data_IF_649182631015
#
_entry.id   IF_649182631015
#
_cell.length_a   1.000
_cell.length_b   1.000
_cell.length_c   1.000
_cell.angle_alpha   90.00
_cell.angle_beta   90.00
_cell.angle_gamma   90.00
#
_symmetry.space_group_name_H-M   'P 1'
#
loop_
_entity.id
_entity.type
_entity.pdbx_description
1 polymer ?
#
# COMPACT_ATOMS: atom_id res chain seq x y z
N UNK A 1 -7.86 66.60 51.81
CA UNK A 1 -8.60 66.13 50.87
C UNK A 1 -7.64 65.48 49.89
N UNK A 2 -7.12 64.08 49.83
CA UNK A 2 -6.61 63.37 49.48
C UNK A 2 -7.18 62.64 48.28
N UNK A 3 -6.03 62.57 47.49
CA UNK A 3 -6.46 62.40 45.86
C UNK A 3 -5.73 60.86 45.52
N UNK A 4 -5.81 59.48 46.28
CA UNK A 4 -5.20 58.55 45.64
C UNK A 4 -5.07 58.22 44.92
N UNK A 5 -3.90 58.13 43.72
CA UNK A 5 -3.33 57.87 42.21
C UNK A 5 -3.97 56.12 42.15
N UNK A 6 -4.53 56.16 41.57
CA UNK A 6 -4.40 54.26 41.40
C UNK A 6 -3.95 53.96 40.29
N UNK A 7 -2.48 53.16 40.38
CA UNK A 7 -1.86 52.69 39.14
C UNK A 7 -2.67 51.73 39.02
N UNK A 8 -3.07 51.48 37.56
CA UNK A 8 -3.18 50.41 36.91
C UNK A 8 -1.96 49.66 36.18
N UNK A 9 -1.79 48.24 36.49
CA UNK A 9 -0.65 47.77 35.85
C UNK A 9 -1.64 46.93 34.95
N UNK A 10 -1.28 47.39 33.96
CA UNK A 10 -1.25 46.79 32.37
C UNK A 10 -0.86 45.15 32.22
N UNK A 11 -0.91 44.26 32.61
CA UNK A 11 -0.35 43.01 32.53
C UNK A 11 -0.48 42.48 31.11
N UNK A 12 0.04 42.96 30.03
CA UNK A 12 0.41 42.14 28.89
C UNK A 12 1.14 40.63 28.77
N UNK A 13 -0.02 40.04 28.77
CA UNK A 13 0.08 38.71 28.78
C UNK A 13 0.30 38.24 27.03
N UNK A 14 1.71 37.97 27.09
CA UNK A 14 2.56 37.59 25.85
C UNK A 14 1.53 36.16 25.32
N UNK A 15 0.90 35.99 24.66
CA UNK A 15 -0.24 34.81 24.27
C UNK A 15 1.17 34.28 23.39
N UNK A 16 2.12 33.54 23.79
CA UNK A 16 2.76 32.53 22.68
C UNK A 16 2.06 32.24 21.37
N UNK A 17 2.02 32.10 20.30
CA UNK A 17 1.69 31.44 19.73
C UNK A 17 1.75 29.80 19.78
N UNK A 18 0.48 29.30 20.04
CA UNK A 18 0.64 28.46 19.96
C UNK A 18 0.77 27.22 18.45
N UNK A 19 1.61 26.62 17.84
CA UNK A 19 1.92 25.76 16.72
C UNK A 19 0.66 25.53 16.32
N UNK A 20 -0.10 26.54 15.43
CA UNK A 20 -1.12 25.72 14.87
C UNK A 20 -0.77 24.46 13.94
N UNK A 21 -0.87 22.59 14.99
CA UNK A 21 -0.80 22.03 14.10
C UNK A 21 -1.94 21.94 13.28
N UNK A 22 -1.40 21.75 12.10
CA UNK A 22 -2.46 22.13 10.97
C UNK A 22 -3.41 20.37 11.42
N UNK A 23 -4.39 20.60 12.09
CA UNK A 23 -5.66 19.79 11.95
C UNK A 23 -5.96 19.32 10.52
N UNK A 24 -5.38 18.59 10.09
CA UNK A 24 -5.79 17.83 8.63
C UNK A 24 -7.40 17.17 8.88
N UNK A 25 -8.09 18.19 8.43
CA UNK A 25 -9.29 18.30 8.17
C UNK A 25 -9.99 17.12 7.28
N UNK A 26 -10.47 16.16 8.25
CA UNK A 26 -11.18 15.15 7.48
C UNK A 26 -12.29 15.69 6.98
N UNK A 27 -12.40 14.69 5.31
CA UNK A 27 -13.29 14.78 4.74
C UNK A 27 -15.05 14.19 5.39
N UNK A 28 -15.74 14.99 5.31
CA UNK A 28 -17.02 14.96 5.00
C UNK A 28 -17.30 13.56 4.72
N UNK A 29 -18.53 12.96 5.49
CA UNK A 29 -18.17 11.69 5.10
C UNK A 29 -20.02 11.48 4.87
N UNK A 30 -20.21 10.90 3.46
CA UNK A 30 -21.87 10.70 3.29
C UNK A 30 -22.66 10.33 4.30
N UNK A 31 -23.70 10.76 4.32
CA UNK A 31 -24.41 10.64 5.40
C UNK A 31 -25.09 9.10 5.35
N UNK A 32 -25.36 8.45 4.20
CA UNK A 32 -25.32 7.05 4.25
C UNK A 32 -24.20 5.99 4.84
N UNK A 33 -22.89 6.22 5.14
CA UNK A 33 -22.00 5.50 5.73
C UNK A 33 -22.27 5.50 7.14
N UNK A 34 -23.41 6.38 8.04
CA UNK A 34 -23.71 6.55 9.31
C UNK A 34 -23.86 4.94 10.03
N UNK A 35 -24.11 3.83 9.23
CA UNK A 35 -24.44 2.67 9.34
C UNK A 35 -23.41 1.79 9.39
N UNK A 36 -22.32 2.32 8.58
CA UNK A 36 -21.12 1.47 8.39
C UNK A 36 -20.26 0.56 10.04
N UNK A 37 -20.13 -0.57 9.67
CA UNK A 37 -19.66 -0.81 10.97
C UNK A 37 -17.97 -0.94 11.47
N UNK A 38 -17.20 -0.40 12.52
CA UNK A 38 -16.15 -0.92 12.58
C UNK A 38 -15.53 -2.45 11.79
N UNK A 39 -14.13 -1.50 10.59
CA UNK A 39 -13.80 -2.60 10.42
C UNK A 39 -14.45 -2.99 8.59
N UNK A 40 -15.70 -2.07 8.48
CA UNK A 40 -16.35 -1.88 7.21
C UNK A 40 -16.83 -2.88 6.59
N UNK A 41 -17.41 -3.13 5.14
CA UNK A 41 -17.80 -4.09 4.70
C UNK A 41 -16.52 -5.25 3.94
N UNK A 42 -15.46 -5.41 4.01
CA UNK A 42 -14.90 -6.04 3.76
C UNK A 42 -14.15 -7.26 4.83
N UNK A 43 -14.24 -6.69 6.05
CA UNK A 43 -13.63 -6.75 7.24
C UNK A 43 -13.64 -8.51 7.33
N UNK A 44 -14.88 -9.04 7.37
CA UNK A 44 -15.81 -10.42 7.60
C UNK A 44 -14.85 -11.45 6.88
N UNK A 45 -14.06 -10.94 5.46
CA UNK A 45 -13.52 -11.61 4.79
C UNK A 45 -11.86 -12.38 4.75
N UNK A 46 -11.55 -11.04 5.60
CA UNK A 46 -9.93 -11.31 6.36
C UNK A 46 -9.50 -12.75 7.68
N UNK A 47 -9.64 -13.19 7.29
CA UNK A 47 -8.64 -14.22 8.68
C UNK A 47 -7.38 -12.73 9.49
N UNK A 48 -7.92 -12.83 10.81
CA UNK A 48 -6.48 -12.31 11.84
C UNK A 48 -5.65 -13.48 11.69
N UNK A 49 -4.47 -12.51 11.47
CA UNK A 49 -3.12 -13.00 11.50
C UNK A 49 -3.38 -14.45 13.05
N UNK A 50 -2.35 -15.06 13.03
CA UNK A 50 -2.31 -16.23 14.02
C UNK A 50 -1.75 -15.44 15.36
N UNK A 51 -2.43 -15.34 16.56
CA UNK A 51 -1.58 -15.21 17.98
C UNK A 51 -0.62 -15.95 18.21
N UNK A 52 0.38 -15.51 18.44
CA UNK A 52 1.81 -16.09 19.15
C UNK A 52 2.27 -15.43 19.84
N UNK A 53 3.78 -15.50 20.10
CA UNK A 53 4.93 -14.90 21.39
C UNK A 53 5.08 -13.94 20.57
N UNK A 54 4.60 -12.66 21.83
CA UNK A 54 5.02 -11.44 21.37
C UNK A 54 5.93 -10.87 21.73
N UNK A 55 6.58 -10.07 21.11
CA UNK A 55 7.89 -9.31 21.16
C UNK A 55 8.28 -9.03 22.44
N UNK A 56 9.56 -8.53 23.28
CA UNK A 56 9.37 -8.45 24.03
C UNK A 56 10.75 -6.71 24.58
N UNK A 57 10.56 -6.74 22.81
CA UNK A 57 11.41 -5.58 22.42
C UNK A 57 10.57 -4.27 21.83
N UNK A 58 10.89 -3.21 22.74
CA UNK A 58 10.72 -1.78 22.07
C UNK A 58 11.30 -1.33 20.73
N UNK A 59 11.42 -1.21 19.82
CA UNK A 59 12.43 -0.97 18.55
C UNK A 59 11.52 0.42 18.24
N UNK A 60 12.50 1.27 17.52
CA UNK A 60 11.96 2.55 17.47
C UNK A 60 11.57 3.50 18.00
N UNK A 61 10.01 3.87 17.94
CA UNK A 61 9.36 5.08 18.53
C UNK A 61 8.72 4.39 20.17
N UNK A 62 9.01 5.03 21.17
CA UNK A 62 8.17 4.96 22.04
C UNK A 62 6.82 3.79 22.32
N UNK A 63 6.04 4.52 21.37
CA UNK A 63 4.57 3.94 21.73
C UNK A 63 4.52 2.62 20.68
N UNK A 64 5.39 1.62 19.78
CA UNK A 64 5.75 0.74 19.54
C UNK A 64 4.71 -0.77 20.36
N UNK A 65 3.64 -1.08 19.76
CA UNK A 65 3.15 -2.05 20.59
C UNK A 65 3.51 -3.21 20.17
N UNK A 66 3.63 -4.16 21.34
CA UNK A 66 4.37 -5.76 21.11
C UNK A 66 3.62 -5.96 19.82
N UNK A 67 3.97 -7.10 19.32
CA UNK A 67 3.29 -7.74 17.72
C UNK A 67 4.10 -9.56 17.87
N UNK A 68 3.33 -10.07 17.52
CA UNK A 68 3.84 -11.64 16.97
C UNK A 68 5.34 -11.41 16.32
N UNK A 69 5.95 -12.22 16.94
CA UNK A 69 7.54 -12.65 16.51
C UNK A 69 7.52 -13.36 15.42
N UNK A 70 6.32 -14.43 15.58
CA UNK A 70 5.84 -15.19 14.50
C UNK A 70 5.56 -14.95 13.19
N UNK A 71 5.00 -14.02 13.18
CA UNK A 71 3.99 -13.11 11.86
C UNK A 71 5.27 -12.65 11.19
N UNK A 72 5.00 -12.48 9.99
CA UNK A 72 5.35 -11.33 9.00
C UNK A 72 6.93 -11.46 9.02
N UNK A 73 7.68 -10.59 8.80
CA UNK A 73 9.28 -10.59 8.79
C UNK A 73 9.66 -9.60 9.36
N UNK A 74 11.16 -9.36 10.37
CA UNK A 74 11.59 -8.92 10.87
C UNK A 74 13.28 -8.95 10.65
N UNK A 75 13.77 -7.62 10.82
CA UNK A 75 15.42 -7.66 11.14
C UNK A 75 15.61 -6.68 11.67
N UNK A 76 16.51 -6.57 12.71
CA UNK A 76 16.52 -5.59 13.60
C UNK A 76 17.64 -4.28 12.79
N UNK A 77 17.62 -4.34 11.58
CA UNK A 77 18.71 -4.00 10.76
C UNK A 77 17.51 -2.89 9.73
N UNK A 78 16.44 -3.39 9.25
CA UNK A 78 15.94 -3.26 7.96
C UNK A 78 14.48 -2.81 8.52
N UNK A 79 13.87 -1.59 8.05
CA UNK A 79 12.67 -1.46 7.94
C UNK A 79 11.88 -1.97 6.67
N UNK A 80 10.71 -2.55 6.99
CA UNK A 80 10.21 -3.73 5.65
C UNK A 80 8.76 -2.60 5.63
N UNK A 81 8.71 -2.86 4.06
CA UNK A 81 6.86 -2.29 3.39
C UNK A 81 6.68 -3.40 2.58
N UNK A 82 5.14 -3.02 2.03
CA UNK A 82 5.04 -3.83 1.14
C UNK A 82 5.23 -4.93 0.74
N UNK A 83 4.67 -5.31 -0.29
CA UNK A 83 5.33 -6.49 -0.91
C UNK A 83 3.43 -7.96 -1.16
N UNK A 84 4.14 -8.66 -1.66
CA UNK A 84 2.92 -9.59 -1.25
C UNK A 84 3.99 -11.25 -1.36
N UNK A 85 3.19 -12.88 -1.00
CA UNK A 85 3.32 -13.87 -1.17
C UNK A 85 2.98 -14.37 -2.43
N UNK A 86 3.78 -15.16 -2.93
CA UNK A 86 3.73 -16.38 -3.68
C UNK A 86 3.83 -17.76 -2.95
N UNK A 87 3.18 -19.07 -3.50
CA UNK A 87 3.23 -20.77 -3.04
C UNK A 87 3.60 -21.18 -4.31
N UNK A 88 4.63 -21.87 -4.13
CA UNK A 88 5.73 -22.42 -4.86
C UNK A 88 5.41 -23.95 -5.00
N UNK A 89 5.45 -24.92 -6.32
CA UNK A 89 5.08 -26.15 -6.41
C UNK A 89 5.92 -27.10 -4.54
N UNK A 90 6.57 -26.23 -4.51
CA UNK A 90 7.43 -27.35 -3.07
C UNK A 90 7.03 -26.61 -1.80
N UNK A 91 5.57 -26.59 -1.74
CA UNK A 91 4.59 -25.85 -0.99
C UNK A 91 5.62 -24.04 0.11
N UNK A 92 6.23 -23.94 -0.57
CA UNK A 92 7.28 -23.25 0.43
C UNK A 92 6.42 -21.63 0.28
N UNK A 93 6.47 -20.75 1.02
CA UNK A 93 5.86 -19.33 0.94
C UNK A 93 7.38 -18.56 0.39
N UNK A 94 6.77 -17.84 -0.28
CA UNK A 94 7.94 -16.73 -0.93
C UNK A 94 7.62 -15.49 -0.73
N UNK A 95 8.06 -14.80 0.09
CA UNK A 95 7.51 -13.09 0.65
C UNK A 95 8.78 -12.38 -0.28
N UNK A 96 8.56 -11.38 -1.19
CA UNK A 96 8.46 -10.64 -1.81
C UNK A 96 8.05 -9.01 -1.26
N UNK A 97 9.19 -8.21 -0.87
CA UNK A 97 8.93 -7.40 0.10
C UNK A 97 10.26 -6.16 -0.14
N UNK A 98 10.02 -5.22 0.02
CA UNK A 98 11.08 -4.22 0.03
C UNK A 98 11.55 -3.35 1.98
N UNK A 99 12.20 -2.95 1.51
CA UNK A 99 12.67 -2.17 2.75
C UNK A 99 14.03 -1.22 2.34
N UNK A 100 14.17 -0.57 3.92
CA UNK A 100 15.58 0.45 3.92
C UNK A 100 15.94 0.15 5.34
N UNK A 101 17.61 0.78 5.89
CA UNK A 101 18.11 0.53 6.68
C UNK A 101 17.05 1.61 8.11
N UNK A 102 17.37 0.46 9.08
CA UNK A 102 15.81 0.84 10.50
C UNK A 102 17.03 2.11 10.75
N UNK A 103 18.07 2.94 10.77
CA UNK A 103 18.68 4.14 11.01
C UNK A 103 18.49 5.04 10.12
N UNK A 104 18.09 4.75 8.61
CA UNK A 104 17.77 5.71 7.65
C UNK A 104 17.48 7.30 9.13
N UNK A 105 18.09 8.29 8.63
CA UNK A 105 17.64 9.49 8.78
C UNK A 105 16.52 9.86 8.64
N UNK A 106 15.78 9.78 7.39
CA UNK A 106 14.52 10.05 6.59
C UNK A 106 13.73 9.27 6.96
N UNK A 107 13.27 7.97 8.39
CA UNK A 107 12.63 7.44 8.40
C UNK A 107 11.94 6.50 7.40
N UNK A 108 10.69 6.39 6.94
CA UNK A 108 9.75 5.96 6.13
C UNK A 108 9.97 7.08 4.74
N UNK A 109 10.55 8.17 4.62
CA UNK A 109 10.71 8.83 3.40
C UNK A 109 12.14 8.17 3.18
N UNK A 110 12.58 7.26 3.13
CA UNK A 110 13.68 6.92 2.60
C UNK A 110 13.08 5.67 1.34
N UNK A 111 12.07 5.47 1.46
CA UNK A 111 11.39 4.55 0.48
C UNK A 111 11.62 4.74 -0.71
N UNK A 112 12.36 6.08 -1.00
CA UNK A 112 12.81 6.47 -2.78
C UNK A 112 14.01 5.31 -3.01
N UNK A 113 14.45 4.75 -1.92
CA UNK A 113 16.11 3.75 -1.81
C UNK A 113 15.76 2.63 -1.65
N UNK A 114 14.13 2.26 -1.47
CA UNK A 114 14.01 0.97 -0.98
C UNK A 114 15.23 -0.06 -1.67
N UNK A 115 15.48 -1.15 -1.29
CA UNK A 115 15.68 -2.88 -1.34
C UNK A 115 15.00 -3.69 -2.01
N UNK A 116 14.25 -4.27 -2.92
CA UNK A 116 13.55 -5.44 -2.73
C UNK A 116 14.46 -6.89 -2.52
N UNK A 117 13.77 -7.52 -1.31
CA UNK A 117 14.09 -8.96 -0.65
C UNK A 117 13.63 -9.93 -1.18
N UNK A 118 13.76 -10.99 -1.30
CA UNK A 118 13.08 -12.08 -1.71
C UNK A 118 13.50 -13.04 -0.24
N UNK A 119 12.31 -13.66 0.61
CA UNK A 119 12.88 -14.18 2.14
C UNK A 119 11.48 -15.10 1.52
N UNK A 120 11.69 -16.16 1.95
CA UNK A 120 10.93 -17.53 2.37
C UNK A 120 10.53 -18.09 3.88
N UNK A 121 9.25 -18.66 3.99
CA UNK A 121 8.60 -19.51 5.09
C UNK A 121 7.86 -20.24 5.19
N UNK A 122 7.85 -21.37 5.77
CA UNK A 122 7.30 -22.67 6.16
C UNK A 122 5.50 -22.26 6.16
N UNK A 123 5.02 -21.12 6.51
CA UNK A 123 3.53 -20.45 6.70
C UNK A 123 3.31 -19.28 5.95
N UNK A 124 2.12 -19.37 5.49
CA UNK A 124 1.23 -18.22 4.68
C UNK A 124 1.33 -16.86 5.45
N UNK A 125 1.64 -17.01 7.13
CA UNK A 125 1.51 -15.58 7.64
C UNK A 125 3.10 -15.58 8.36
N UNK A 126 4.28 -16.49 7.84
CA UNK A 126 5.51 -16.48 8.58
C UNK A 126 5.97 -17.48 9.43
N UNK A 127 6.90 -16.76 10.36
CA UNK A 127 7.69 -16.01 9.94
C UNK A 127 8.68 -16.29 8.56
N UNK A 128 9.04 -15.20 7.77
CA UNK A 128 10.20 -15.43 7.01
C UNK A 128 11.33 -14.66 7.56
N UNK A 129 12.09 -15.74 6.43
CA UNK A 129 14.02 -15.15 6.49
C UNK A 129 13.88 -14.98 5.27
N UNK A 130 15.18 -13.25 5.16
CA UNK A 130 15.07 -13.12 3.79
C UNK A 130 16.30 -14.34 3.51
N UNK A 131 16.32 -14.42 1.95
CA UNK A 131 17.33 -15.35 1.52
C UNK A 131 18.05 -14.71 0.45
N UNK A 132 17.66 -13.83 0.01
CA UNK A 132 18.28 -12.98 -1.00
C UNK A 132 17.78 -11.61 -1.26
N UNK A 133 18.87 -10.70 -2.45
CA UNK A 133 18.49 -9.30 -2.05
C UNK A 133 18.17 -9.19 -3.85
N UNK A 134 16.95 -8.65 -4.16
CA UNK A 134 16.93 -8.63 -5.74
C UNK A 134 17.48 -7.35 -6.41
N UNK A 135 16.95 -6.33 -6.12
CA UNK A 135 17.80 -5.03 -6.57
C UNK A 135 16.79 -4.43 -5.93
N UNK A 136 17.38 -2.73 -6.37
CA UNK A 136 16.40 -1.44 -5.84
C UNK A 136 14.86 -1.49 -6.19
N UNK A 137 13.94 -1.02 -5.68
CA UNK A 137 12.23 -1.16 -5.94
C UNK A 137 11.53 -0.97 -4.36
N UNK A 138 10.20 -0.81 -5.09
CA UNK A 138 9.58 -0.16 -3.70
C UNK A 138 8.12 -0.62 -4.20
N UNK A 139 7.16 -1.08 -3.48
CA UNK A 139 6.01 -2.13 -3.42
C UNK A 139 6.29 -3.08 -4.30
N UNK A 140 7.13 -4.07 -4.05
CA UNK A 140 7.01 -5.06 -5.25
C UNK A 140 5.77 -5.88 -5.12
N UNK A 141 5.19 -6.45 -6.37
CA UNK A 141 4.34 -7.49 -6.45
C UNK A 141 4.41 -8.26 -7.40
N UNK A 142 4.69 -9.42 -6.84
CA UNK A 142 5.34 -10.52 -7.52
C UNK A 142 4.28 -11.70 -8.17
N UNK A 143 4.49 -12.16 -9.10
CA UNK A 143 3.95 -13.15 -9.91
C UNK A 143 4.39 -14.13 -10.64
N UNK A 144 3.80 -15.37 -10.74
CA UNK A 144 4.16 -16.49 -11.77
C UNK A 144 3.45 -16.05 -13.40
N UNK A 145 3.94 -15.97 -14.19
CA UNK A 145 3.77 -15.52 -15.55
C UNK A 145 3.31 -16.71 -16.16
N UNK A 146 2.72 -16.72 -17.34
CA UNK A 146 2.24 -17.84 -18.52
C UNK A 146 2.61 -18.63 -18.51
N UNK A 147 4.15 -18.20 -18.94
CA UNK A 147 5.55 -19.09 -19.05
C UNK A 147 6.03 -19.63 -18.27
N UNK A 148 5.49 -19.68 -16.65
CA UNK A 148 6.72 -20.52 -15.62
C UNK A 148 7.70 -19.42 -14.89
N UNK A 149 7.88 -18.14 -15.54
CA UNK A 149 8.43 -17.12 -15.39
C UNK A 149 8.10 -16.54 -13.67
N UNK A 150 9.29 -15.82 -13.31
CA UNK A 150 8.76 -15.33 -12.37
C UNK A 150 9.06 -14.11 -12.34
N UNK A 151 8.20 -12.68 -12.01
CA UNK A 151 8.04 -11.49 -12.50
C UNK A 151 7.93 -10.43 -10.98
N UNK A 152 8.63 -9.58 -10.60
CA UNK A 152 8.46 -8.66 -9.60
C UNK A 152 8.62 -7.44 -10.22
N UNK A 153 6.81 -7.42 -10.12
CA UNK A 153 6.98 -5.62 -10.42
C UNK A 153 7.42 -4.79 -9.25
N UNK A 154 7.81 -3.94 -9.54
CA UNK A 154 8.60 -2.13 -9.00
C UNK A 154 8.04 -0.96 -9.54
N UNK A 155 8.06 0.07 -8.75
CA UNK A 155 7.83 1.18 -8.93
C UNK A 155 8.40 1.31 -10.73
N UNK A 156 8.28 1.61 -11.65
CA UNK A 156 8.95 2.40 -12.77
C UNK A 156 9.50 0.82 -13.84
N UNK A 157 9.78 -0.29 -13.36
CA UNK A 157 9.70 -1.14 -13.99
C UNK A 157 9.68 -2.84 -13.46
N UNK A 158 10.48 -3.71 -13.40
CA UNK A 158 9.78 -5.05 -13.10
C UNK A 158 11.23 -5.73 -13.06
N UNK A 159 11.81 -7.16 -12.18
CA UNK A 159 12.71 -7.80 -11.98
C UNK A 159 11.78 -9.36 -12.52
N UNK A 160 12.87 -10.19 -13.45
CA UNK A 160 12.39 -11.49 -13.64
C UNK A 160 13.38 -12.45 -13.91
N UNK A 161 12.92 -13.56 -13.30
CA UNK A 161 13.59 -15.25 -13.65
C UNK A 161 12.73 -15.75 -13.90
N UNK A 162 13.86 -17.02 -14.32
CA UNK A 162 13.45 -18.28 -14.63
C UNK A 162 12.86 -19.21 -13.53
N UNK A 163 13.55 -18.94 -11.99
CA UNK A 163 13.42 -19.52 -11.33
C UNK A 163 13.33 -18.35 -9.63
N UNK A 164 12.59 -19.09 -8.92
CA UNK A 164 11.59 -18.18 -7.77
C UNK A 164 13.08 -17.48 -6.66
N UNK A 165 14.48 -17.94 -7.00
CA UNK A 165 15.68 -17.41 -6.21
C UNK A 165 16.66 -16.79 -7.37
N UNK A 166 16.02 -16.73 -8.15
CA UNK A 166 16.77 -16.13 -9.59
C UNK A 166 17.61 -16.65 -10.76
N UNK A 167 18.98 -16.39 -11.15
CA UNK A 167 19.06 -15.12 -11.05
C UNK A 167 18.12 -13.96 -11.61
N UNK A 168 17.95 -12.56 -11.53
CA UNK A 168 17.24 -11.76 -11.60
C UNK A 168 17.81 -10.99 -13.03
N UNK A 169 16.59 -10.32 -13.75
CA UNK A 169 17.25 -9.30 -14.47
C UNK A 169 16.17 -8.46 -14.50
N UNK A 170 16.60 -7.07 -14.57
CA UNK A 170 16.50 -5.65 -14.39
C UNK A 170 15.46 -5.35 -15.78
N UNK A 171 14.17 -5.13 -15.98
CA UNK A 171 13.20 -4.55 -16.79
C UNK A 171 12.75 -3.29 -16.97
N UNK A 172 12.58 -2.43 -17.67
CA UNK A 172 11.29 -1.32 -17.85
C UNK A 172 10.68 -1.61 -18.34
N UNK A 173 9.02 -1.06 -17.73
CA UNK A 173 7.87 -0.58 -18.40
C UNK A 173 8.24 -0.25 -20.02
N UNK A 174 7.23 -0.72 -20.50
CA UNK A 174 7.03 0.13 -21.93
C UNK A 174 5.59 -0.08 -22.36
N UNK A 175 4.99 1.28 -23.34
CA UNK A 175 4.26 1.51 -22.97
C UNK A 175 3.81 2.00 -24.43
N UNK A 176 2.79 1.44 -25.08
CA UNK A 176 2.04 1.79 -26.54
C UNK A 176 1.81 3.06 -26.36
N UNK A 177 2.09 4.26 -27.85
CA UNK A 177 1.43 5.23 -27.57
C UNK A 177 0.09 5.45 -28.08
N UNK A 178 -0.25 6.59 -27.35
CA UNK A 178 -1.63 6.92 -27.78
C UNK A 178 -1.62 8.38 -27.72
N UNK A 179 -2.62 8.73 -28.44
CA UNK A 179 -3.37 10.09 -28.98
C UNK A 179 -3.94 10.70 -27.82
N UNK A 180 -4.53 9.92 -26.55
CA UNK A 180 -5.76 10.63 -25.82
C UNK A 180 -4.67 10.82 -24.20
N UNK A 181 -5.61 11.42 -23.56
CA UNK A 181 -4.44 11.73 -22.51
C UNK A 181 -4.17 10.55 -21.20
N UNK A 182 -3.04 10.21 -21.12
CA UNK A 182 -2.34 9.64 -19.99
C UNK A 182 -2.89 9.76 -18.82
N UNK A 183 -2.97 8.52 -17.62
CA UNK A 183 -3.72 8.83 -16.87
C UNK A 183 -2.33 8.18 -15.93
N UNK A 184 -1.55 9.06 -15.62
CA UNK A 184 -0.02 8.74 -14.71
C UNK A 184 -0.15 8.64 -13.55
N UNK A 185 0.74 8.39 -12.66
CA UNK A 185 1.30 7.57 -11.38
C UNK A 185 1.55 6.51 -11.46
N UNK A 186 2.88 5.86 -12.32
CA UNK A 186 3.74 4.42 -12.02
C UNK A 186 4.24 4.46 -10.79
N UNK A 187 4.04 5.02 -10.05
CA UNK A 187 4.29 4.85 -8.07
C UNK A 187 3.01 3.70 -7.76
N UNK A 188 2.84 3.50 -6.65
CA UNK A 188 2.14 2.32 -5.98
C UNK A 188 1.43 1.59 -7.38
N UNK A 189 1.50 0.65 -7.80
CA UNK A 189 0.51 -0.42 -8.65
C UNK A 189 0.99 -1.12 -8.21
N UNK A 190 -0.52 -2.03 -9.00
CA UNK A 190 -1.07 -2.66 -8.37
C UNK A 190 -1.56 -3.86 -9.81
N UNK A 191 -1.92 -5.04 -9.66
CA UNK A 191 -1.79 -6.27 -10.71
C UNK A 191 -2.40 -6.77 -10.41
N UNK A 192 -3.27 -7.59 -11.52
CA UNK A 192 -4.03 -8.64 -11.77
C UNK A 192 -4.35 -9.68 -13.14
N UNK A 193 -3.84 -10.92 -12.62
CA UNK A 193 -4.32 -11.84 -14.20
C UNK A 193 -5.58 -11.70 -14.40
N UNK A 194 -5.64 -11.87 -15.86
CA UNK A 194 -7.38 -11.74 -16.30
C UNK A 194 -7.21 -12.99 -16.78
N UNK A 195 -8.72 -13.48 -17.13
CA UNK A 195 -9.40 -14.75 -17.84
C UNK A 195 -8.41 -15.10 -18.76
N UNK A 196 -8.50 -14.36 -19.65
CA UNK A 196 -7.72 -14.35 -21.10
C UNK A 196 -5.91 -14.65 -21.12
N UNK A 197 -5.35 -14.25 -19.57
CA UNK A 197 -3.93 -15.09 -19.53
C UNK A 197 -3.49 -13.50 -19.88
N UNK A 198 -3.50 -12.02 -19.85
CA UNK A 198 -3.17 -11.12 -20.24
C UNK A 198 -3.42 -10.20 -18.68
N UNK A 199 -2.60 -9.41 -18.42
CA UNK A 199 -2.42 -8.75 -17.13
C UNK A 199 -3.36 -7.30 -17.23
N UNK A 200 -3.77 -6.81 -16.11
CA UNK A 200 -4.12 -5.55 -15.63
C UNK A 200 -3.25 -5.23 -14.59
N UNK A 201 -2.56 -3.80 -14.74
CA UNK A 201 -1.87 -2.72 -14.08
C UNK A 201 -3.20 -1.13 -13.72
N UNK A 202 -3.06 -1.82 -12.52
CA UNK A 202 -3.92 -0.55 -11.73
C UNK A 202 -2.25 0.81 -11.46
N UNK A 203 -2.80 1.58 -11.99
CA UNK A 203 -1.72 3.04 -10.86
C UNK A 203 -2.09 3.93 -10.30
N UNK A 204 -1.15 4.70 -9.86
CA UNK A 204 -2.00 5.58 -8.40
C UNK A 204 -2.31 6.73 -8.95
N UNK A 205 -2.54 6.61 -10.26
CA UNK A 205 -3.47 7.75 -11.30
C UNK A 205 -4.74 7.36 -11.09
N UNK A 206 -4.87 6.30 -11.11
CA UNK A 206 -6.51 5.44 -11.29
C UNK A 206 -6.35 4.60 -12.95
N UNK A 207 -5.31 4.99 -13.47
CA UNK A 207 -5.63 4.33 -15.00
C UNK A 207 -5.39 2.89 -15.08
N UNK A 208 -6.21 2.21 -15.93
CA UNK A 208 -6.07 0.99 -15.89
C UNK A 208 -5.37 0.75 -17.22
N UNK A 209 -4.08 -0.10 -17.08
CA UNK A 209 -3.49 -0.92 -18.18
C UNK A 209 -3.17 -2.19 -18.46
N UNK A 210 -3.47 -2.07 -19.62
CA UNK A 210 -3.04 -4.15 -20.16
C UNK A 210 -2.16 -4.68 -20.71
N UNK A 211 -1.10 -5.64 -20.15
CA UNK A 211 0.05 -6.11 -20.92
C UNK A 211 -0.40 -7.58 -21.33
N UNK A 212 -0.46 -7.94 -22.47
CA UNK A 212 -0.50 -9.16 -23.17
C UNK A 212 -0.26 -10.68 -22.42
N UNK A 213 0.76 -10.21 -21.75
CA UNK A 213 1.95 -11.20 -21.09
C UNK A 213 2.80 -10.80 -19.52
N UNK A 214 2.33 -9.75 -19.52
CA UNK A 214 2.95 -8.99 -18.13
C UNK A 214 3.91 -8.16 -18.06
N UNK A 215 4.64 -7.82 -19.68
CA UNK A 215 6.04 -7.93 -19.70
C UNK A 215 6.51 -6.98 -20.51
N UNK A 216 5.76 -7.58 -22.32
CA UNK A 216 5.28 -6.74 -23.49
C UNK A 216 4.83 -5.11 -23.44
N UNK A 217 4.73 -4.05 -24.17
CA UNK A 217 4.27 -3.26 -24.31
C UNK A 217 2.77 -2.84 -23.13
N UNK A 218 2.51 -2.03 -22.25
CA UNK A 218 0.94 -2.15 -21.60
C UNK A 218 0.73 -0.64 -22.86
N UNK A 219 -1.00 -1.00 -22.29
CA UNK A 219 -1.75 -0.17 -23.17
C UNK A 219 -2.80 0.49 -22.16
N UNK A 220 -2.79 1.71 -22.13
CA UNK A 220 -4.29 2.50 -21.10
C UNK A 220 -5.13 2.26 -21.98
N UNK A 221 -5.94 1.23 -21.05
CA UNK A 221 -7.62 1.18 -21.77
C UNK A 221 -8.55 1.92 -21.52
N UNK A 222 -8.69 2.68 -20.54
CA UNK A 222 -9.37 3.44 -19.49
C UNK A 222 -9.15 5.05 -19.86
N UNK A 223 -10.57 6.04 -20.32
CA UNK A 223 -9.75 7.36 -20.61
C UNK A 223 -10.23 8.28 -19.70
N UNK A 224 -10.63 7.50 -18.19
CA UNK A 224 -11.15 7.78 -17.20
C UNK A 224 -10.48 7.30 -15.73
N UNK A 225 -10.37 7.98 -14.62
CA UNK A 225 -9.64 7.26 -13.37
C UNK A 225 -11.07 6.30 -13.47
N UNK A 226 -10.40 5.19 -12.66
CA UNK A 226 -11.20 4.02 -12.36
C UNK A 226 -11.84 4.19 -10.29
N UNK A 227 -11.14 4.77 -9.68
CA UNK A 227 -11.05 5.55 -8.40
C UNK A 227 -12.58 6.01 -8.60
N UNK A 228 -13.29 6.87 -7.41
CA UNK A 228 -14.26 6.83 -6.60
C UNK A 228 -13.66 8.88 -7.51
N UNK A 229 -14.91 8.93 -8.05
CA UNK A 229 -15.67 10.44 -8.47
C UNK A 229 -15.25 11.73 -7.00
N UNK A 230 -14.53 11.32 -5.96
CA UNK A 230 -14.34 11.92 -5.03
C UNK A 230 -13.21 12.84 -5.53
N UNK A 231 -13.05 14.25 -4.65
CA UNK A 231 -11.77 14.72 -4.43
C UNK A 231 -11.16 13.73 -2.87
N UNK A 232 -10.08 13.65 -3.80
CA UNK A 232 -9.25 12.62 -2.23
C UNK A 232 -7.74 12.33 -3.18
N UNK A 233 -6.62 11.92 -2.17
CA UNK A 233 -5.53 11.71 -2.46
C UNK A 233 -5.38 10.07 -2.84
N UNK A 234 -5.32 9.71 -3.79
CA UNK A 234 -5.77 8.17 -3.31
C UNK A 234 -3.97 7.51 -3.56
N UNK A 235 -3.92 6.59 -3.19
CA UNK A 235 -2.85 6.21 -3.02
C UNK A 235 -3.08 4.26 -2.67
N UNK A 236 -1.78 3.05 -2.81
CA UNK A 236 -1.88 2.07 -2.61
C UNK A 236 -2.92 0.99 -3.04
N UNK A 237 -3.40 1.37 -4.70
CA UNK A 237 -4.15 0.27 -4.69
C UNK A 237 -3.96 -0.97 -4.66
N UNK A 238 -5.06 -1.82 -4.42
CA UNK A 238 -4.71 -3.23 -4.43
C UNK A 238 -5.88 -4.10 -5.05
N UNK A 239 -5.37 -4.92 -6.32
CA UNK A 239 -6.65 -4.62 -7.25
C UNK A 239 -5.96 -6.47 -7.18
N UNK A 240 -7.45 -7.73 -7.45
CA UNK A 240 -7.19 -8.75 -7.55
C UNK A 240 -8.66 -10.04 -8.14
N UNK A 241 -8.54 -10.78 -8.90
CA UNK A 241 -9.08 -11.33 -8.99
C UNK A 241 -9.59 -12.80 -8.83
N UNK A 242 -11.36 -13.14 -8.19
CA UNK A 242 -11.40 -14.44 -7.70
C UNK A 242 -12.22 -15.11 -9.07
N UNK A 243 -12.71 -15.82 -8.67
CA UNK A 243 -13.73 -16.98 -9.48
C UNK A 243 -14.80 -16.32 -10.45
N UNK A 244 -15.30 -14.88 -9.42
CA UNK A 244 -16.35 -14.38 -9.64
C UNK A 244 -16.49 -13.04 -10.55
N UNK A 245 -15.17 -12.32 -9.75
CA UNK A 245 -14.89 -10.75 -10.69
C UNK A 245 -13.16 -10.46 -10.03
N UNK A 246 -13.10 -8.96 -10.43
CA UNK A 246 -12.48 -8.16 -9.96
C UNK A 246 -12.61 -7.39 -8.88
N UNK A 247 -11.59 -7.73 -7.96
CA UNK A 247 -11.73 -6.30 -6.98
C UNK A 247 -10.98 -5.47 -7.10
N UNK A 248 -11.13 -3.92 -6.20
CA UNK A 248 -9.84 -3.02 -6.10
C UNK A 248 -10.35 -2.43 -4.46
N UNK A 249 -9.26 -2.15 -4.16
CA UNK A 249 -9.20 -1.68 -2.78
C UNK A 249 -8.29 0.05 -3.40
N UNK A 250 -8.45 1.15 -2.74
CA UNK A 250 -7.92 1.74 -3.03
C UNK A 250 -7.80 2.95 -1.81
N UNK A 251 -6.91 3.22 -1.00
CA UNK A 251 -6.52 4.21 0.12
C UNK A 251 -6.96 5.71 -0.29
N UNK A 252 -7.75 6.21 0.66
CA UNK A 252 -7.61 8.10 0.35
C UNK A 252 -7.17 8.30 1.94
N UNK A 253 -5.71 8.42 1.54
CA UNK A 253 -5.36 9.34 2.97
C UNK A 253 -5.49 10.45 3.43
N UNK A 254 -6.24 11.46 1.97
CA UNK A 254 -6.73 12.50 2.70
C UNK A 254 -8.32 12.31 3.51
N UNK A 255 -8.95 11.36 2.79
CA UNK A 255 -10.07 11.16 3.88
C UNK A 255 -9.52 10.26 4.72
N UNK A 256 -8.81 9.40 4.87
CA UNK A 256 -8.55 7.77 6.11
C UNK A 256 -9.80 7.48 5.85
N UNK A 257 -9.47 6.86 4.52
CA UNK A 257 -10.56 5.73 4.01
C UNK A 257 -10.13 4.98 3.04
N UNK A 258 -10.52 3.99 2.99
CA UNK A 258 -10.60 2.94 1.41
C UNK A 258 -11.83 2.88 1.13
N UNK A 259 -11.52 2.89 -0.43
CA UNK A 259 -12.59 2.42 -1.03
C UNK A 259 -12.98 1.26 -2.02
N UNK A 260 -13.56 0.28 -1.66
CA UNK A 260 -14.06 -0.78 -2.83
C UNK A 260 -14.74 -0.80 -3.66
N UNK A 261 -14.20 -1.18 -5.06
CA UNK A 261 -14.43 -1.36 -6.06
C UNK A 261 -14.55 -2.92 -6.87
N UNK A 262 -15.69 -2.83 -7.35
CA UNK A 262 -15.54 -4.20 -8.21
C UNK A 262 -16.10 -4.26 -9.56
N UNK A 263 -15.38 -5.28 -10.22
CA UNK A 263 -15.85 -5.20 -11.98
C UNK A 263 -15.64 -6.65 -12.38
N UNK A 264 -16.60 -7.13 -13.52
CA UNK A 264 -16.41 -8.13 -14.16
C UNK A 264 -15.74 -8.51 -15.37
N UNK A 265 -15.49 -6.93 -15.68
CA UNK A 265 -14.15 -7.47 -16.89
C UNK A 265 -13.07 -6.60 -16.48
N UNK A 266 -12.74 -5.90 -15.69
CA UNK A 266 -11.09 -5.61 -15.37
C UNK A 266 -11.60 -3.97 -15.78
N UNK A 267 -12.41 -3.52 -16.27
CA UNK A 267 -12.21 -2.35 -17.17
C UNK A 267 -13.94 -1.17 -16.29
N UNK A 268 -14.94 -2.01 -16.70
CA UNK A 268 -15.87 -1.37 -15.99
C UNK A 268 -15.71 -1.35 -14.60
N UNK A 269 -15.57 -0.22 -13.74
CA UNK A 269 -15.73 -0.44 -12.54
C UNK A 269 -16.74 -0.40 -11.38
N UNK A 270 -17.56 -0.54 -10.65
CA UNK A 270 -18.56 0.04 -9.42
C UNK A 270 -18.23 -0.22 -7.99
N UNK A 271 -17.87 1.47 -7.87
CA UNK A 271 -17.65 1.50 -6.26
C UNK A 271 -18.84 1.45 -5.33
N UNK A 272 -18.80 0.64 -4.57
CA UNK A 272 -19.54 -0.08 -3.67
C UNK A 272 -19.67 1.02 -2.77
N UNK A 273 -20.90 1.21 -2.12
CA UNK A 273 -21.58 2.34 -1.19
C UNK A 273 -20.67 2.61 0.15
N UNK A 274 -19.83 2.76 1.06
CA UNK A 274 -19.25 3.07 1.80
C UNK A 274 -17.88 2.90 2.04
N UNK A 275 -17.02 2.88 2.94
CA UNK A 275 -15.80 2.34 2.90
C UNK A 275 -15.47 0.61 3.15
N UNK A 276 -14.14 0.79 2.33
CA UNK A 276 -14.04 -1.00 2.15
C UNK A 276 -13.86 -1.40 3.96
N UNK A 277 -12.80 -0.46 4.71
CA UNK A 277 -12.53 -0.92 5.90
C UNK A 277 -12.63 0.85 7.00
N UNK A 278 -13.00 0.34 7.96
CA UNK A 278 -12.91 2.14 9.02
C UNK A 278 -11.67 1.31 9.77
N UNK A 279 -10.28 2.42 10.05
CA UNK A 279 -9.34 2.23 10.57
C UNK A 279 -9.57 1.69 12.19
N UNK A 280 -9.45 0.57 12.90
CA UNK A 280 -9.21 0.79 14.34
C UNK A 280 -8.59 1.75 15.33
N UNK A 281 -8.64 1.56 16.34
CA UNK A 281 -7.78 2.34 17.63
C UNK A 281 -6.17 2.04 17.21
N UNK A 282 -5.87 0.82 16.68
CA UNK A 282 -4.42 0.44 16.54
C UNK A 282 -4.43 1.06 15.61
N UNK A 283 -4.46 1.75 14.82
CA UNK A 283 -3.97 2.85 13.15
C UNK A 283 -3.49 3.80 13.97
N UNK A 284 -1.60 3.78 13.65
CA UNK A 284 -1.22 4.50 14.39
C UNK A 284 -1.71 6.31 13.40
N UNK A 285 -1.89 7.03 13.78
CA UNK A 285 -2.28 8.60 14.11
C UNK A 285 -1.59 8.95 13.02
N UNK A 286 -0.48 8.72 12.17
CA UNK A 286 0.46 9.04 11.15
C UNK A 286 0.12 8.31 9.53
N UNK A 287 -0.95 7.31 9.99
CA UNK A 287 -0.95 6.42 8.63
C UNK A 287 -0.49 5.42 7.99
N UNK A 288 0.37 5.41 9.20
CA UNK A 288 1.46 3.67 8.71
C UNK A 288 1.48 2.68 9.23
#
# INVERSE_FOLDING_TARGET
MNIQKLKLLLATACLAPLPLIAQITERERPAEWKHLITGGRYMDRFEAMPEGTLSGETWGADSVRPRYIDNGIEHPDISFWGGNILQTPDRKYHLFVCGWPESAPKGHMEWPNSTVYHATGDHLHGPFTIQDTIGKGHNPEAFVLNDSRIVVYVIDGYYIADQVNGPWQYGKFTFNPRDRKIIEGLSNLSFAKRQDGSYLMVCRGGGIWISKDGIAPYEQITDKRVYPPVKGEFEDPVIWRDSLQYHLIVNDWLGRIAFYQRSKDGIHWVTEQGEAYVPGISFHRDGH
#
